data_IF_815555766390
#
_entry.id   IF_815555766390
#
_cell.length_a   1.000
_cell.length_b   1.000
_cell.length_c   1.000
_cell.angle_alpha   90.00
_cell.angle_beta   90.00
_cell.angle_gamma   90.00
#
_symmetry.space_group_name_H-M   'P 1'
#
loop_
_entity.id
_entity.type
_entity.pdbx_description
1 polymer ?
#
# COMPACT_ATOMS: atom_id res chain seq x y z
N UNK A 1 -14.76 -27.17 -14.09
CA UNK A 1 -14.25 -27.24 -13.02
C UNK A 1 -13.31 -25.71 -12.89
N UNK A 2 -14.12 -24.39 -12.83
CA UNK A 2 -13.09 -23.08 -12.64
C UNK A 2 -11.45 -23.32 -12.77
N UNK A 3 -10.81 -22.18 -13.92
CA UNK A 3 -9.44 -22.64 -14.05
C UNK A 3 -9.14 -21.09 -13.29
N UNK A 4 -7.80 -21.26 -12.96
CA UNK A 4 -7.24 -19.56 -12.56
C UNK A 4 -6.97 -19.10 -13.44
N UNK A 5 -7.02 -19.01 -14.78
CA UNK A 5 -6.57 -17.85 -15.53
C UNK A 5 -8.06 -17.91 -16.72
N UNK A 6 -8.77 -18.27 -15.69
CA UNK A 6 -10.51 -17.98 -16.61
C UNK A 6 -10.64 -16.61 -16.51
N UNK A 7 -11.33 -15.92 -16.94
CA UNK A 7 -11.51 -14.63 -17.58
C UNK A 7 -12.95 -14.15 -17.60
N UNK A 8 -13.80 -13.65 -17.40
CA UNK A 8 -15.40 -12.86 -17.38
C UNK A 8 -15.24 -11.32 -17.94
N UNK A 9 -16.20 -11.17 -18.11
CA UNK A 9 -16.63 -9.95 -18.85
C UNK A 9 -17.84 -9.49 -18.29
N UNK A 10 -18.12 -8.23 -18.12
CA UNK A 10 -19.95 -7.81 -17.55
C UNK A 10 -19.69 -6.37 -18.54
N UNK A 11 -21.13 -5.69 -19.17
CA UNK A 11 -20.90 -4.78 -19.32
C UNK A 11 -22.35 -3.95 -18.32
N UNK A 12 -21.69 -2.48 -18.06
CA UNK A 12 -22.37 -2.29 -16.73
C UNK A 12 -22.09 -1.05 -17.24
N UNK A 13 -23.68 -0.60 -18.07
CA UNK A 13 -23.90 1.01 -18.81
C UNK A 13 -22.93 0.72 -19.90
N UNK A 14 -22.27 1.91 -20.09
CA UNK A 14 -21.22 1.92 -21.35
C UNK A 14 -19.58 1.38 -21.26
N UNK A 15 -20.08 0.39 -19.78
CA UNK A 15 -18.25 0.34 -19.69
C UNK A 15 -18.62 -1.60 -19.47
N UNK A 16 -17.26 -2.12 -19.91
CA UNK A 16 -16.77 -3.05 -19.90
C UNK A 16 -15.94 -3.35 -18.75
N UNK A 17 -16.62 -4.22 -17.70
CA UNK A 17 -15.59 -4.93 -16.65
C UNK A 17 -14.63 -5.85 -17.09
N UNK A 18 -13.68 -6.06 -16.54
CA UNK A 18 -13.20 -7.39 -16.62
C UNK A 18 -13.04 -8.21 -15.43
N UNK A 19 -13.23 -9.27 -15.35
CA UNK A 19 -12.88 -10.22 -13.85
C UNK A 19 -11.85 -11.37 -14.28
N UNK A 20 -11.18 -11.17 -12.91
CA UNK A 20 -10.14 -12.70 -12.91
C UNK A 20 -10.80 -13.30 -11.35
N UNK A 21 -10.56 -15.18 -11.39
CA UNK A 21 -10.84 -15.60 -10.01
C UNK A 21 -9.58 -14.63 -9.04
N UNK A 22 -9.65 -14.41 -8.11
CA UNK A 22 -8.68 -13.91 -7.11
C UNK A 22 -7.38 -15.41 -6.69
N UNK A 23 -6.43 -15.40 -6.48
CA UNK A 23 -5.83 -16.38 -6.33
C UNK A 23 -5.36 -17.32 -4.97
N UNK A 24 -6.43 -15.77 -4.21
CA UNK A 24 -6.11 -16.28 -2.95
C UNK A 24 -7.53 -17.09 -2.33
N UNK A 25 -8.22 -17.57 -3.33
CA UNK A 25 -9.80 -18.75 -3.13
C UNK A 25 -9.04 -19.91 -3.01
N UNK A 26 -7.49 -20.45 -3.73
CA UNK A 26 -6.86 -21.31 -3.47
C UNK A 26 -5.59 -21.21 -2.28
N UNK A 27 -5.23 -20.31 -1.80
CA UNK A 27 -4.12 -20.42 -0.81
C UNK A 27 -4.78 -20.55 0.34
N UNK A 28 -6.50 -20.62 0.72
CA UNK A 28 -7.10 -20.79 2.04
C UNK A 28 -8.43 -21.31 1.75
N UNK A 29 -8.31 -22.72 2.47
CA UNK A 29 -9.25 -23.46 2.03
C UNK A 29 -10.49 -22.58 3.11
N UNK A 30 -11.94 -23.06 2.42
CA UNK A 30 -12.64 -22.23 2.76
C UNK A 30 -12.97 -20.72 2.83
N UNK A 31 -11.92 -19.86 1.64
CA UNK A 31 -12.25 -18.64 1.73
C UNK A 31 -13.51 -17.91 0.89
N UNK A 32 -13.97 -19.27 0.22
CA UNK A 32 -15.06 -18.79 -0.64
C UNK A 32 -15.44 -18.18 -2.09
N UNK A 33 -15.61 -18.02 -2.69
CA UNK A 33 -15.63 -17.52 -4.05
C UNK A 33 -15.01 -16.22 -4.15
N UNK A 34 -14.07 -15.28 -5.31
CA UNK A 34 -13.77 -13.76 -5.18
C UNK A 34 -13.21 -13.87 -6.38
N UNK A 35 -13.49 -12.85 -6.92
CA UNK A 35 -13.17 -12.25 -8.28
C UNK A 35 -12.36 -10.74 -7.70
N UNK A 36 -11.20 -10.75 -8.93
CA UNK A 36 -10.40 -9.34 -9.08
C UNK A 36 -11.21 -8.53 -10.04
N UNK A 37 -11.79 -7.54 -10.03
CA UNK A 37 -12.85 -7.31 -11.12
C UNK A 37 -11.70 -5.70 -11.01
N UNK A 38 -11.91 -5.15 -12.58
CA UNK A 38 -10.59 -4.28 -13.36
C UNK A 38 -11.79 -3.40 -14.16
N UNK A 39 -11.89 -1.87 -13.76
CA UNK A 39 -11.78 -1.29 -15.02
C UNK A 39 -11.21 -1.08 -16.28
N UNK A 40 -11.65 -0.23 -17.41
CA UNK A 40 -11.10 0.00 -18.53
C UNK A 40 -10.03 0.90 -18.57
N UNK A 41 -9.98 1.67 -17.46
CA UNK A 41 -9.65 3.33 -17.28
C UNK A 41 -8.31 3.20 -15.93
N UNK A 42 -8.22 1.86 -15.39
CA UNK A 42 -7.30 1.94 -14.38
C UNK A 42 -7.88 1.48 -13.34
N UNK A 43 -7.54 0.72 -11.98
CA UNK A 43 -8.14 0.47 -10.80
C UNK A 43 -8.82 -0.91 -10.75
N UNK A 44 -8.64 -1.81 -10.00
CA UNK A 44 -9.09 -2.72 -9.69
C UNK A 44 -9.90 -3.07 -8.38
N UNK A 45 -10.70 -3.79 -7.91
CA UNK A 45 -11.31 -4.46 -6.48
C UNK A 45 -11.63 -5.45 -6.39
N UNK A 46 -11.99 -6.07 -5.24
CA UNK A 46 -12.29 -7.13 -5.01
C UNK A 46 -13.94 -7.72 -4.77
N UNK A 47 -14.42 -8.07 -5.30
CA UNK A 47 -15.57 -8.99 -4.86
C UNK A 47 -15.81 -10.46 -4.14
N UNK A 48 -16.56 -11.14 -3.39
CA UNK A 48 -16.78 -12.04 -3.30
C UNK A 48 -17.88 -12.88 -2.49
N UNK A 49 -18.09 -13.90 -2.55
CA UNK A 49 -19.36 -14.47 -1.97
C UNK A 49 -18.23 -16.18 -0.97
N UNK A 50 -18.68 -15.49 0.27
CA UNK A 50 -17.56 -16.62 1.56
C UNK A 50 -18.74 -18.00 1.63
N UNK A 51 -20.01 -17.81 1.11
CA UNK A 51 -21.36 -18.97 1.26
C UNK A 51 -20.89 -19.84 -0.25
N UNK A 52 -19.88 -19.61 -1.42
CA UNK A 52 -19.78 -19.98 -2.37
C UNK A 52 -18.45 -20.80 -2.48
N UNK A 53 -18.45 -22.24 -2.13
CA UNK A 53 -16.77 -22.62 -1.86
C UNK A 53 -16.23 -22.87 -3.49
N UNK A 54 -15.05 -22.60 -3.81
CA UNK A 54 -14.40 -22.35 -5.18
C UNK A 54 -14.44 -23.65 -5.56
N UNK A 55 -14.70 -25.01 -4.44
CA UNK A 55 -14.60 -26.62 -5.59
C UNK A 55 -15.93 -26.56 -5.80
N UNK A 56 -17.15 -26.25 -5.61
CA UNK A 56 -18.21 -25.91 -6.08
C UNK A 56 -19.08 -25.02 -6.93
N UNK A 57 -17.87 -23.83 -7.31
CA UNK A 57 -18.49 -23.19 -8.05
C UNK A 57 -18.56 -22.62 -9.61
N UNK A 58 -19.58 -22.60 -9.95
CA UNK A 58 -19.56 -22.49 -11.51
C UNK A 58 -19.49 -21.42 -12.43
N UNK A 59 -18.84 -21.29 -13.55
CA UNK A 59 -19.10 -19.92 -14.50
C UNK A 59 -20.13 -18.99 -13.90
N UNK A 60 -21.18 -19.52 -13.84
CA UNK A 60 -22.46 -18.34 -13.81
C UNK A 60 -22.50 -17.97 -12.07
N UNK A 61 -22.19 -18.46 -11.49
CA UNK A 61 -21.32 -17.78 -10.07
C UNK A 61 -20.73 -16.48 -10.11
N UNK A 62 -19.66 -17.05 -11.06
CA UNK A 62 -18.93 -15.73 -11.04
C UNK A 62 -19.78 -14.89 -11.62
N UNK A 63 -19.87 -14.99 -12.92
CA UNK A 63 -21.32 -13.79 -13.68
C UNK A 63 -22.06 -13.48 -12.71
N UNK A 64 -22.59 -13.88 -12.46
CA UNK A 64 -23.82 -13.67 -10.91
C UNK A 64 -23.09 -12.46 -10.08
N UNK A 65 -21.63 -12.46 -9.42
CA UNK A 65 -21.22 -12.39 -8.69
C UNK A 65 -20.47 -10.59 -9.14
N UNK A 66 -19.72 -10.81 -10.70
CA UNK A 66 -19.82 -9.97 -11.15
C UNK A 66 -20.59 -8.95 -11.73
N UNK A 67 -21.99 -9.36 -12.07
CA UNK A 67 -23.35 -8.39 -12.54
C UNK A 67 -23.45 -7.32 -11.11
N UNK A 68 -22.99 -8.09 -10.02
CA UNK A 68 -23.41 -7.15 -8.74
C UNK A 68 -22.09 -5.95 -8.13
N UNK A 69 -21.12 -5.83 -9.46
CA UNK A 69 -20.25 -4.81 -9.19
C UNK A 69 -20.81 -3.65 -10.44
N UNK A 70 -21.06 -2.41 -9.87
CA UNK A 70 -21.79 -1.18 -10.18
C UNK A 70 -20.61 -0.10 -10.49
N UNK A 71 -20.80 0.39 -11.47
CA UNK A 71 -20.04 1.73 -11.98
C UNK A 71 -20.59 3.19 -11.34
N UNK A 72 -20.32 4.11 -11.37
CA UNK A 72 -20.35 5.29 -11.51
C UNK A 72 -19.56 6.36 -11.90
N UNK A 73 -20.17 7.79 -12.44
CA UNK A 73 -19.23 8.46 -12.08
C UNK A 73 -18.22 9.59 -11.40
N UNK A 74 -16.92 9.11 -11.62
CA UNK A 74 -15.78 10.12 -10.95
C UNK A 74 -16.62 10.66 -10.69
N UNK A 75 -16.19 11.04 -9.06
CA UNK A 75 -16.66 12.70 -8.44
C UNK A 75 -15.83 13.97 -8.91
N UNK A 76 -14.96 13.64 -9.24
CA UNK A 76 -13.60 14.30 -9.78
C UNK A 76 -13.74 14.82 -11.62
N UNK A 77 -13.34 13.66 -11.70
CA UNK A 77 -13.44 14.36 -13.52
C UNK A 77 -14.41 12.88 -14.12
N UNK A 78 -15.60 12.50 -13.39
CA UNK A 78 -16.51 12.10 -14.70
C UNK A 78 -16.51 10.51 -15.35
N UNK A 79 -14.98 10.15 -15.40
CA UNK A 79 -14.73 8.96 -15.74
C UNK A 79 -15.06 7.89 -15.04
N UNK A 80 -15.25 6.50 -15.30
CA UNK A 80 -16.01 5.75 -14.67
C UNK A 80 -15.16 5.19 -13.44
N UNK A 81 -15.62 4.76 -12.41
CA UNK A 81 -15.10 4.59 -11.01
C UNK A 81 -16.13 3.72 -10.39
N UNK A 82 -15.35 3.07 -9.40
CA UNK A 82 -16.08 2.11 -8.83
C UNK A 82 -17.39 2.35 -7.57
N UNK A 83 -18.93 1.72 -7.80
CA UNK A 83 -19.52 2.26 -6.91
C UNK A 83 -19.17 2.19 -5.41
N UNK A 84 -19.11 2.62 -4.66
CA UNK A 84 -18.88 2.55 -3.28
C UNK A 84 -20.19 1.54 -2.77
N UNK A 85 -21.41 1.50 -3.19
CA UNK A 85 -22.12 1.20 -2.45
C UNK A 85 -21.97 -0.62 -2.32
N UNK A 86 -21.56 -0.88 -3.60
CA UNK A 86 -21.25 -2.54 -4.22
C UNK A 86 -19.84 -3.09 -4.44
N UNK A 87 -18.97 -2.05 -3.94
CA UNK A 87 -17.57 -2.47 -4.08
C UNK A 87 -16.82 -1.59 -3.14
N UNK A 88 -16.41 -2.15 -1.84
CA UNK A 88 -16.01 -1.92 -0.33
C UNK A 88 -14.59 -1.40 -1.28
N UNK A 89 -14.13 -0.13 -1.63
CA UNK A 89 -12.71 0.17 -1.78
C UNK A 89 -12.51 1.47 -0.91
N UNK A 90 -11.65 1.97 -0.80
CA UNK A 90 -10.89 3.37 -0.08
C UNK A 90 -10.98 4.19 -1.38
N UNK A 91 -11.61 4.12 -2.13
CA UNK A 91 -11.72 5.43 -3.47
C UNK A 91 -12.49 6.20 -3.00
N UNK A 92 -13.73 5.37 -2.78
CA UNK A 92 -14.92 6.57 -2.41
C UNK A 92 -15.72 7.22 -3.61
N UNK A 93 -15.63 6.39 -4.45
CA UNK A 93 -16.34 6.79 -5.87
C UNK A 93 -15.26 7.91 -6.87
N UNK A 94 -14.08 7.46 -6.41
CA UNK A 94 -13.28 8.10 -7.22
C UNK A 94 -12.49 7.14 -8.68
N UNK A 95 -12.22 7.70 -9.37
CA UNK A 95 -11.31 6.58 -10.32
C UNK A 95 -9.93 6.47 -9.92
N UNK A 96 -9.49 5.71 -10.28
CA UNK A 96 -7.80 5.37 -9.99
C UNK A 96 -7.05 6.35 -10.31
N UNK A 97 -7.22 7.39 -11.50
CA UNK A 97 -6.25 8.20 -11.75
C UNK A 97 -6.37 9.54 -10.63
N UNK A 98 -7.79 9.80 -10.30
CA UNK A 98 -8.17 11.04 -9.37
C UNK A 98 -7.32 10.23 -7.86
N UNK A 99 -7.98 9.36 -7.58
CA UNK A 99 -7.51 8.99 -6.34
C UNK A 99 -6.08 8.56 -5.97
N UNK A 100 -5.22 8.31 -6.88
CA UNK A 100 -3.89 8.33 -6.58
C UNK A 100 -2.81 9.54 -6.95
N UNK A 101 -3.54 10.80 -8.16
CA UNK A 101 -3.09 11.94 -7.76
C UNK A 101 -3.22 12.55 -6.18
N UNK A 102 -4.72 12.44 -6.11
CA UNK A 102 -4.53 12.82 -4.22
C UNK A 102 -3.43 12.34 -3.61
N UNK A 103 -3.38 10.78 -3.15
CA UNK A 103 -2.50 10.49 -2.66
C UNK A 103 -1.29 10.68 -2.97
N UNK A 104 -0.89 10.59 -4.11
CA UNK A 104 0.74 11.40 -4.49
C UNK A 104 0.71 13.11 -3.93
N UNK A 105 -0.37 13.93 -3.93
CA UNK A 105 -0.26 15.06 -2.88
C UNK A 105 0.32 15.49 -2.40
N UNK A 106 -0.40 14.12 -1.16
CA UNK A 106 -0.42 14.00 0.25
C UNK A 106 0.51 13.92 0.60
N UNK A 107 1.27 13.12 -0.06
CA UNK A 107 2.48 11.97 0.14
C UNK A 107 3.53 13.15 0.37
N UNK A 108 4.07 13.81 -1.35
CA UNK A 108 4.93 14.53 -0.97
C UNK A 108 4.83 15.57 -0.60
N UNK A 109 3.16 16.27 0.21
CA UNK A 109 3.42 17.48 1.25
C UNK A 109 3.80 16.97 2.87
N UNK A 110 3.71 15.76 3.02
CA UNK A 110 4.29 14.75 4.04
C UNK A 110 6.02 14.68 4.05
N UNK A 111 6.22 14.56 2.82
CA UNK A 111 7.55 14.50 2.77
C UNK A 111 8.55 15.67 2.57
N UNK A 112 7.58 16.57 1.95
CA UNK A 112 8.41 18.15 2.49
C UNK A 112 8.59 18.38 4.03
N UNK A 113 7.25 18.47 4.55
CA UNK A 113 7.13 18.51 5.72
C UNK A 113 8.13 18.23 6.62
N UNK A 114 8.67 16.54 6.21
CA UNK A 114 9.35 15.56 6.88
C UNK A 114 10.83 16.05 6.47
N UNK A 115 11.38 16.36 5.37
CA UNK A 115 12.35 17.04 4.77
C UNK A 115 12.67 18.53 6.25
N UNK A 116 11.83 19.43 5.91
CA UNK A 116 11.52 20.55 6.47
C UNK A 116 12.18 20.44 7.74
N UNK A 117 11.33 19.49 8.89
CA UNK A 117 11.92 19.32 9.93
C UNK A 117 13.11 18.37 10.41
N UNK A 118 13.72 17.32 9.72
CA UNK A 118 14.88 17.09 9.56
C UNK A 118 15.95 18.26 9.82
N UNK A 119 15.86 19.28 8.92
CA UNK A 119 16.71 20.29 8.09
C UNK A 119 16.89 21.52 9.81
N UNK A 120 15.59 21.62 10.29
CA UNK A 120 15.60 22.28 11.30
C UNK A 120 16.16 21.85 12.28
N UNK A 121 15.82 20.53 12.59
CA UNK A 121 16.29 19.75 14.11
C UNK A 121 17.45 19.54 13.26
N UNK A 122 18.26 19.45 12.06
CA UNK A 122 19.80 19.42 11.80
C UNK A 122 20.82 20.60 12.39
N UNK A 123 19.85 21.90 12.09
CA UNK A 123 20.00 23.05 12.30
C UNK A 123 20.07 23.28 13.60
N UNK A 124 19.64 23.16 14.60
CA UNK A 124 19.36 23.05 15.78
C UNK A 124 20.12 22.23 16.93
N UNK A 125 20.44 21.14 16.52
CA UNK A 125 21.43 20.17 16.72
C UNK A 125 23.32 21.06 16.70
N UNK A 126 23.55 21.68 15.42
CA UNK A 126 24.44 21.86 15.29
C UNK A 126 24.92 23.24 15.72
N UNK A 127 23.73 23.79 16.09
CA UNK A 127 23.99 25.20 16.96
C UNK A 127 24.06 24.88 18.41
N UNK A 128 23.59 23.42 18.87
CA UNK A 128 24.53 23.04 20.16
C UNK A 128 25.89 22.14 20.08
N UNK A 129 26.56 22.56 18.84
CA UNK A 129 27.96 21.24 19.08
C UNK A 129 27.75 20.44 18.31
N UNK A 130 26.60 19.61 17.75
CA UNK A 130 26.59 18.37 17.40
C UNK A 130 27.22 18.55 15.69
N UNK A 131 28.24 17.39 15.68
CA UNK A 131 28.43 17.38 14.12
C UNK A 131 28.24 16.47 12.98
N UNK A 132 27.34 15.63 13.23
CA UNK A 132 27.35 14.62 12.77
C UNK A 132 25.81 13.93 12.89
N UNK A 133 24.48 13.85 12.17
CA UNK A 133 23.69 12.75 11.84
C UNK A 133 23.84 11.83 11.44
N UNK A 134 23.21 10.47 12.60
CA UNK A 134 23.19 9.06 11.74
C UNK A 134 21.69 8.77 11.89
N UNK A 135 21.75 9.13 10.41
CA UNK A 135 20.06 7.72 9.97
C UNK A 135 20.41 6.52 9.97
N UNK A 136 19.95 6.14 11.05
CA UNK A 136 19.71 4.16 10.85
C UNK A 136 18.71 3.38 10.64
N UNK A 137 19.01 2.11 10.06
CA UNK A 137 17.59 1.36 9.84
C UNK A 137 18.02 -0.11 11.18
N UNK A 138 16.80 -0.03 12.61
CA UNK A 138 17.49 -0.68 13.60
C UNK A 138 16.27 -2.11 13.23
N UNK A 139 17.14 -3.40 12.85
CA UNK A 139 16.58 -4.90 12.90
C UNK A 139 16.27 -5.44 14.32
N UNK A 140 15.43 -5.04 15.00
CA UNK A 140 15.04 -5.78 16.27
C UNK A 140 14.81 -7.32 16.18
N UNK A 141 15.54 -8.74 16.87
CA UNK A 141 15.17 -9.71 17.34
C UNK A 141 14.27 -10.32 16.87
N UNK A 142 13.07 -9.31 17.32
CA UNK A 142 11.44 -9.88 17.19
C UNK A 142 11.10 -8.31 17.08
N UNK A 143 10.08 -8.63 16.02
CA UNK A 143 9.13 -7.00 15.71
C UNK A 143 9.49 -6.22 14.01
N UNK A 144 9.28 -5.07 13.81
CA UNK A 144 9.84 -4.64 12.53
C UNK A 144 10.60 -3.85 12.78
N UNK A 145 11.04 -3.67 11.58
CA UNK A 145 12.24 -2.40 11.10
C UNK A 145 11.35 -1.32 11.36
N UNK A 146 12.84 -0.42 12.11
CA UNK A 146 12.44 0.82 12.04
C UNK A 146 13.77 1.78 12.14
N UNK A 147 13.09 3.32 11.37
CA UNK A 147 14.33 4.21 11.06
C UNK A 147 14.95 4.87 12.85
N UNK A 148 16.04 5.07 13.46
CA UNK A 148 16.59 6.15 13.99
C UNK A 148 17.62 7.23 13.16
N UNK A 149 16.99 8.17 13.86
CA UNK A 149 17.80 9.51 14.02
C UNK A 149 18.72 9.81 15.47
N UNK A 150 19.90 9.84 15.16
CA UNK A 150 20.62 10.26 16.33
C UNK A 150 20.91 11.80 15.98
N UNK A 151 22.14 12.42 16.89
CA UNK A 151 22.99 13.84 16.49
C UNK A 151 24.09 13.33 17.66
N UNK A 152 25.01 13.47 17.08
CA UNK A 152 26.48 13.08 17.38
C UNK A 152 27.73 13.71 17.27
N UNK A 153 28.58 13.90 18.34
CA UNK A 153 29.70 14.68 18.74
C UNK A 153 31.12 14.00 17.92
N UNK A 154 31.68 13.97 16.80
CA UNK A 154 32.35 13.79 16.03
C UNK A 154 32.52 12.13 16.12
N UNK A 155 31.68 11.39 15.70
CA UNK A 155 31.46 10.08 16.29
C UNK A 155 32.63 8.91 15.40
N UNK A 156 32.66 8.17 16.31
CA UNK A 156 33.45 6.87 15.45
C UNK A 156 32.14 6.05 15.45
N UNK A 157 33.18 5.13 14.40
CA UNK A 157 31.94 4.02 14.10
C UNK A 157 32.34 3.65 15.34
N UNK A 158 32.40 2.93 16.17
CA UNK A 158 32.46 1.98 17.29
C UNK A 158 31.26 2.85 18.48
N UNK A 159 31.60 3.69 18.38
CA UNK A 159 30.43 4.57 19.14
C UNK A 159 28.88 4.38 18.17
N UNK A 160 28.94 4.42 17.52
CA UNK A 160 27.79 4.54 16.40
C UNK A 160 27.55 2.45 16.65
N UNK A 161 28.13 1.82 16.25
CA UNK A 161 27.85 0.93 16.27
C UNK A 161 27.46 0.05 18.07
N UNK A 162 27.98 0.96 18.95
CA UNK A 162 27.76 1.01 20.41
C UNK A 162 26.46 1.29 20.16
N UNK A 163 25.99 2.49 20.64
CA UNK A 163 24.36 2.80 20.01
C UNK A 163 23.50 2.38 19.48
N UNK A 164 23.87 1.54 18.56
CA UNK A 164 22.66 0.64 17.72
C UNK A 164 22.47 -0.78 18.04
N UNK A 165 23.93 -1.11 18.94
CA UNK A 165 23.51 -2.43 19.58
C UNK A 165 23.01 -2.06 20.89
N UNK A 166 22.77 -1.29 21.70
CA UNK A 166 21.81 -0.77 22.57
C UNK A 166 20.27 -0.42 22.17
N UNK A 167 20.39 -0.47 20.90
CA UNK A 167 18.75 -0.04 20.42
C UNK A 167 18.59 -2.32 20.10
N UNK A 168 19.44 -2.62 20.17
CA UNK A 168 19.35 -3.99 19.94
C UNK A 168 19.30 -4.74 18.35
N UNK A 169 19.68 -3.42 17.55
CA UNK A 169 20.00 -3.72 16.06
C UNK A 169 20.59 -5.33 16.02
N UNK A 170 20.30 -6.40 15.47
CA UNK A 170 20.66 -7.28 14.80
C UNK A 170 22.14 -6.92 13.46
N UNK A 171 21.74 -5.57 12.72
CA UNK A 171 22.73 -5.40 12.06
C UNK A 171 23.07 -3.88 12.49
N UNK A 172 24.17 -3.59 13.41
CA UNK A 172 24.50 -2.06 13.76
C UNK A 172 25.28 -1.44 12.51
N UNK A 173 25.64 -2.20 11.32
CA UNK A 173 26.10 -1.51 9.97
C UNK A 173 25.14 -1.03 9.22
N UNK A 174 23.92 -1.21 9.47
CA UNK A 174 22.82 -0.08 8.01
C UNK A 174 22.88 1.24 9.02
N UNK A 175 23.49 2.10 8.43
CA UNK A 175 23.39 3.35 9.03
C UNK A 175 23.97 4.49 7.72
N UNK A 176 23.68 5.74 7.58
CA UNK A 176 24.25 6.48 6.76
C UNK A 176 24.90 7.82 7.97
N UNK A 177 26.20 7.84 7.80
CA UNK A 177 26.30 8.87 8.72
C UNK A 177 26.40 10.46 7.64
N UNK A 178 25.38 11.76 7.91
CA UNK A 178 25.26 12.82 7.91
C UNK A 178 26.36 14.28 8.28
N UNK A 179 27.33 14.59 8.05
CA UNK A 179 27.73 15.95 8.08
C UNK A 179 26.55 17.13 8.50
N UNK A 180 26.52 17.67 9.65
CA UNK A 180 26.00 19.10 9.73
C UNK A 180 26.15 20.42 9.44
#
# INVERSE_FOLDING_TARGET
MLSKDQKFSAIQGDVELTAEISLCVFMYKGYGLQLTVKLPNGGDTIVGRKDIPIETATEQDCQALLETVKVVACKTCQKPAFDPTTCHTNRDGECETCFMAKLNAEFEKDMKKADAKLKRDDAKFKARGYTHRVQAWIHPPRGSDYELMMWMINPTPEQITAELKKKKSADPTDYKLIEL
#
